data_IF_845192780011
#
_entry.id   IF_845192780011
#
_cell.length_a   1.000
_cell.length_b   1.000
_cell.length_c   1.000
_cell.angle_alpha   90.00
_cell.angle_beta   90.00
_cell.angle_gamma   90.00
#
_symmetry.space_group_name_H-M   'P 1'
#
loop_
_entity.id
_entity.type
_entity.pdbx_description
1 polymer ?
#
# COMPACT_ATOMS: atom_id res chain seq x y z
N UNK A 1 20.27 -6.18 -18.36
CA UNK A 1 20.09 -5.76 -16.77
C UNK A 1 20.89 -5.79 -15.83
N UNK A 2 20.96 -5.17 -15.27
CA UNK A 2 22.24 -4.85 -13.99
C UNK A 2 21.86 -5.94 -13.45
N UNK A 3 22.44 -7.06 -12.28
CA UNK A 3 22.20 -7.51 -11.27
C UNK A 3 21.70 -6.75 -10.11
N UNK A 4 21.88 -5.28 -10.27
CA UNK A 4 21.71 -5.05 -8.94
C UNK A 4 19.87 -4.00 -9.50
N UNK A 5 19.72 -4.21 -10.88
CA UNK A 5 17.75 -4.21 -10.88
C UNK A 5 17.35 -5.34 -10.57
N UNK A 6 18.11 -6.53 -10.80
CA UNK A 6 17.25 -7.62 -10.51
C UNK A 6 17.16 -7.87 -9.04
N UNK A 7 18.14 -7.54 -8.26
CA UNK A 7 18.23 -7.18 -6.53
C UNK A 7 17.14 -6.85 -6.13
N UNK A 8 17.01 -5.29 -6.65
CA UNK A 8 16.38 -4.99 -6.36
C UNK A 8 14.18 -4.94 -6.59
N UNK A 9 14.49 -5.55 -7.50
CA UNK A 9 13.17 -5.87 -7.97
C UNK A 9 12.45 -6.77 -7.13
N UNK A 10 13.61 -7.67 -6.80
CA UNK A 10 13.10 -8.79 -5.99
C UNK A 10 12.78 -8.55 -4.32
N UNK A 11 13.80 -7.70 -4.04
CA UNK A 11 13.81 -7.34 -2.93
C UNK A 11 12.32 -5.90 -2.25
N UNK A 12 11.73 -5.05 -3.73
CA UNK A 12 10.64 -4.82 -3.74
C UNK A 12 9.17 -5.43 -2.95
N UNK A 13 9.39 -6.98 -4.15
CA UNK A 13 8.08 -7.20 -3.98
C UNK A 13 8.30 -8.13 -3.25
N UNK A 14 9.25 -8.92 -2.22
CA UNK A 14 9.06 -9.18 -1.20
C UNK A 14 8.54 -8.23 0.02
N UNK A 15 8.86 -7.36 -0.25
CA UNK A 15 8.53 -6.26 0.86
C UNK A 15 7.04 -6.27 0.81
N UNK A 16 6.63 -5.84 -0.53
CA UNK A 16 5.08 -6.19 -1.08
C UNK A 16 4.06 -7.12 -0.36
N UNK A 17 4.97 -8.68 -0.38
CA UNK A 17 4.51 -9.51 -0.19
C UNK A 17 3.91 -9.26 1.38
N UNK A 18 5.08 -9.17 2.41
CA UNK A 18 5.42 -8.80 3.83
C UNK A 18 4.04 -7.85 4.12
N UNK A 19 4.44 -6.46 3.32
CA UNK A 19 3.57 -5.46 4.12
C UNK A 19 1.63 -5.84 3.77
N UNK A 20 1.30 -7.20 2.40
CA UNK A 20 0.33 -7.58 2.44
C UNK A 20 -0.05 -8.40 3.34
N UNK A 21 0.81 -9.23 3.98
CA UNK A 21 0.77 -10.20 4.59
C UNK A 21 0.16 -9.87 6.47
N UNK A 22 1.28 -8.62 6.33
CA UNK A 22 0.26 -8.06 8.05
C UNK A 22 -0.37 -6.87 7.93
N UNK A 23 -0.73 -6.70 6.77
CA UNK A 23 -2.13 -5.87 6.56
C UNK A 23 -3.65 -6.53 6.52
N UNK A 24 -3.11 -8.17 6.26
CA UNK A 24 -4.07 -9.03 6.41
C UNK A 24 -4.18 -9.45 7.76
N UNK A 25 -3.42 -9.52 8.72
CA UNK A 25 -3.03 -10.01 10.33
C UNK A 25 -3.39 -9.12 11.42
N UNK A 26 -3.70 -7.67 10.88
CA UNK A 26 -3.75 -6.76 12.22
C UNK A 26 -5.11 -6.47 12.27
N UNK A 27 -5.27 -7.02 13.77
CA UNK A 27 -6.44 -6.80 14.32
C UNK A 27 -6.98 -5.35 14.37
N UNK A 28 -6.45 -4.57 14.51
CA UNK A 28 -6.44 -2.84 14.41
C UNK A 28 -6.59 -2.67 13.10
N UNK A 29 -7.67 -2.15 12.93
CA UNK A 29 -8.06 -1.46 11.52
C UNK A 29 -7.62 -0.24 11.34
N UNK A 30 -7.09 0.51 11.99
CA UNK A 30 -6.29 1.27 11.40
C UNK A 30 -4.64 1.02 11.26
N UNK A 31 -3.88 -0.12 11.80
CA UNK A 31 -2.80 -0.63 11.80
C UNK A 31 -2.87 -1.29 10.30
N UNK A 32 -4.35 -2.17 9.95
CA UNK A 32 -4.45 -2.95 8.70
C UNK A 32 -3.82 -1.50 7.48
N UNK A 33 -4.82 -0.43 7.65
CA UNK A 33 -5.13 0.41 6.55
C UNK A 33 -3.87 1.03 6.18
N UNK A 34 -2.51 1.40 7.41
CA UNK A 34 -1.37 1.65 6.96
C UNK A 34 -0.49 0.46 6.40
N UNK A 35 -0.77 -0.44 7.03
CA UNK A 35 -0.09 -1.86 6.07
C UNK A 35 -0.37 -1.56 4.86
N UNK A 36 -1.53 -1.62 4.58
CA UNK A 36 -2.01 -1.54 2.99
C UNK A 36 -1.68 -0.01 2.43
N UNK A 37 -1.65 0.97 2.84
CA UNK A 37 -1.19 2.33 2.40
C UNK A 37 0.44 1.53 2.01
N UNK A 38 1.49 1.04 3.01
CA UNK A 38 2.57 0.88 2.69
C UNK A 38 2.71 -0.16 1.45
N UNK A 39 2.29 -0.91 1.29
CA UNK A 39 1.73 -2.01 0.06
C UNK A 39 1.97 -1.23 -1.04
N UNK A 40 1.26 -0.50 -1.24
CA UNK A 40 0.93 0.45 -2.45
C UNK A 40 2.41 1.62 -2.84
N UNK A 41 2.89 2.04 -1.70
CA UNK A 41 4.06 2.13 -1.87
C UNK A 41 4.96 1.39 -2.73
N UNK A 42 5.23 -0.14 -1.99
CA UNK A 42 6.17 -0.76 -2.95
C UNK A 42 5.55 -1.36 -4.24
N UNK A 43 4.34 -1.24 -4.31
CA UNK A 43 4.08 -1.62 -5.73
C UNK A 43 4.12 -0.51 -6.74
N UNK A 44 4.07 1.11 -6.33
CA UNK A 44 4.45 2.36 -7.26
C UNK A 44 5.85 2.05 -7.16
N UNK A 45 6.87 1.94 -6.41
CA UNK A 45 8.18 1.80 -6.43
C UNK A 45 8.85 0.13 -7.72
N UNK A 46 7.59 -0.22 -7.36
CA UNK A 46 8.09 -1.63 -8.47
C UNK A 46 7.49 -1.44 -9.95
N UNK A 47 6.93 -0.51 -9.98
CA UNK A 47 6.73 -0.15 -11.57
C UNK A 47 7.76 0.86 -11.79
N UNK A 48 8.23 1.60 -11.03
CA UNK A 48 9.26 2.61 -11.48
C UNK A 48 10.74 1.54 -11.54
N UNK A 49 10.75 0.57 -11.33
CA UNK A 49 12.10 -0.31 -11.44
C UNK A 49 11.70 -1.16 -12.96
N UNK A 50 10.66 -1.02 -13.08
CA UNK A 50 9.80 -1.82 -14.45
C UNK A 50 9.73 -0.76 -15.81
N UNK A 51 10.46 0.27 -15.19
CA UNK A 51 10.51 1.42 -16.15
C UNK A 51 9.07 1.85 -16.76
N UNK A 52 8.09 2.05 -15.72
CA UNK A 52 6.62 2.85 -16.06
C UNK A 52 6.73 3.74 -15.04
N UNK A 53 6.89 5.20 -15.50
CA UNK A 53 6.99 6.05 -14.39
C UNK A 53 6.03 6.61 -14.69
N UNK A 54 4.55 6.14 -15.68
CA UNK A 54 3.16 6.65 -15.82
C UNK A 54 2.05 6.42 -14.74
N UNK A 55 2.48 4.54 -14.75
CA UNK A 55 1.69 4.03 -14.19
C UNK A 55 2.22 4.16 -12.18
N UNK A 56 3.14 4.52 -11.89
CA UNK A 56 4.12 4.41 -10.79
C UNK A 56 3.49 5.55 -10.05
N UNK A 57 3.53 7.46 -10.91
CA UNK A 57 2.93 7.89 -10.31
C UNK A 57 1.66 7.83 -10.42
N UNK A 58 0.96 7.28 -11.12
CA UNK A 58 -0.86 7.20 -11.20
C UNK A 58 -1.52 6.17 -9.39
N UNK A 59 -0.37 5.07 -9.52
CA UNK A 59 -1.21 4.22 -8.89
C UNK A 59 -0.41 4.77 -7.25
N UNK A 60 0.91 5.89 -7.17
CA UNK A 60 1.03 6.63 -6.08
C UNK A 60 0.00 7.95 -5.49
N UNK A 61 -0.45 8.33 -6.56
CA UNK A 61 -1.64 9.56 -6.78
C UNK A 61 -2.95 9.16 -6.15
N UNK A 62 -3.31 7.73 -6.84
CA UNK A 62 -4.82 7.19 -6.28
C UNK A 62 -4.27 6.21 -5.06
N UNK A 63 -3.15 6.19 -4.59
CA UNK A 63 -3.42 5.54 -3.09
C UNK A 63 -3.12 6.72 -2.13
N UNK A 64 -2.12 7.82 -2.54
CA UNK A 64 -2.42 8.92 -1.48
C UNK A 64 -3.53 9.17 -1.57
N UNK A 65 -4.76 9.38 -2.19
CA UNK A 65 -6.10 10.20 -2.37
C UNK A 65 -6.66 8.55 -1.36
N UNK A 66 -6.69 8.05 -1.87
CA UNK A 66 -7.94 7.07 -1.81
C UNK A 66 -7.82 6.11 -0.18
N UNK A 67 -6.21 5.65 0.03
CA UNK A 67 -6.08 5.47 1.60
C UNK A 67 -6.85 5.68 2.43
N UNK A 68 -6.36 7.80 2.53
CA UNK A 68 -6.95 8.44 3.72
C UNK A 68 -8.37 8.50 3.65
N UNK A 69 -9.08 9.04 2.63
CA UNK A 69 -10.34 8.61 2.35
C UNK A 69 -11.36 7.66 2.77
N UNK A 70 -10.59 6.40 2.44
CA UNK A 70 -11.33 4.63 3.01
C UNK A 70 -10.95 4.99 4.01
N UNK A 71 -10.14 5.54 4.66
CA UNK A 71 -9.98 5.60 6.21
C UNK A 71 -11.17 6.48 7.14
N UNK A 72 -10.93 7.46 6.75
CA UNK A 72 -11.75 8.11 7.24
C UNK A 72 -13.41 7.66 7.17
N UNK A 73 -13.96 7.36 5.81
CA UNK A 73 -15.05 6.93 5.79
C UNK A 73 -15.44 6.10 6.56
N UNK A 74 -14.09 4.87 6.65
CA UNK A 74 -14.81 3.46 7.64
C UNK A 74 -14.43 4.29 8.88
N UNK A 75 -14.19 4.69 9.55
CA UNK A 75 -13.86 5.73 10.32
C UNK A 75 -15.15 5.69 10.81
N UNK A 76 -15.92 6.53 10.49
CA UNK A 76 -17.04 7.19 10.71
C UNK A 76 -17.73 6.43 10.89
N UNK A 77 -18.18 5.43 9.91
CA UNK A 77 -19.19 4.18 10.21
C UNK A 77 -18.86 3.39 11.23
N UNK A 78 -17.61 3.16 11.67
CA UNK A 78 -17.12 2.10 13.03
C UNK A 78 -17.83 2.86 13.86
N UNK A 79 -17.18 4.29 14.24
CA UNK A 79 -17.79 5.34 15.25
C UNK A 79 -19.27 5.43 15.43
N UNK A 80 -20.31 5.15 14.12
CA UNK A 80 -21.09 5.38 14.10
C UNK A 80 -22.29 3.95 14.61
N UNK A 81 -21.78 2.85 14.51
CA UNK A 81 -21.74 1.66 14.69
C UNK A 81 -21.51 1.27 17.07
N UNK A 82 -20.41 2.53 16.94
CA UNK A 82 -20.16 2.16 18.25
C UNK A 82 -21.15 3.14 19.13
N UNK A 83 -21.61 4.20 18.96
CA UNK A 83 -22.28 5.24 19.14
C UNK A 83 -23.72 4.73 19.75
N UNK A 84 -24.29 4.03 18.67
CA UNK A 84 -25.71 3.14 19.02
C UNK A 84 -25.49 1.77 19.65
#
# INVERSE_FOLDING_TARGET
MSNIVIILNVLVVVGMLVAAILASHFDNLLSSIIALGATGIFVAAEFLILHAPDVAISEAAVGAALTPLIFIVTLRKIKGREDK
#
